data_IF_541640030119
#
_entry.id   IF_541640030119
#
_cell.length_a   1.000
_cell.length_b   1.000
_cell.length_c   1.000
_cell.angle_alpha   90.00
_cell.angle_beta   90.00
_cell.angle_gamma   90.00
#
_symmetry.space_group_name_H-M   'P 1'
#
loop_
_entity.id
_entity.type
_entity.pdbx_description
1 polymer ?
#
# COMPACT_ATOMS: atom_id res chain seq x y z
N UNK A 1 -3.00 -51.65 30.75
CA UNK A 1 -1.99 -51.18 31.23
C UNK A 1 -0.22 -51.15 30.43
N UNK A 2 -0.74 -51.42 28.70
CA UNK A 2 0.54 -51.68 27.96
C UNK A 2 0.66 -50.38 26.62
N UNK A 3 -0.55 -50.02 26.55
CA UNK A 3 -0.39 -49.18 25.76
C UNK A 3 -0.17 -47.87 25.83
N UNK A 4 -0.44 -47.26 27.36
CA UNK A 4 0.25 -46.00 28.07
C UNK A 4 2.04 -45.99 28.01
N UNK A 5 2.36 -46.91 28.04
CA UNK A 5 3.72 -46.65 28.13
C UNK A 5 4.54 -46.49 26.96
N UNK A 6 3.98 -47.21 25.79
CA UNK A 6 4.43 -46.78 24.46
C UNK A 6 4.24 -45.68 23.45
N UNK A 7 2.75 -45.15 24.16
CA UNK A 7 3.00 -43.51 23.98
C UNK A 7 3.86 -42.40 25.07
N UNK A 8 4.00 -42.71 25.80
CA UNK A 8 5.10 -42.00 26.70
C UNK A 8 6.51 -42.11 26.15
N UNK A 9 6.92 -43.50 25.56
CA UNK A 9 8.41 -43.53 25.11
C UNK A 9 8.29 -42.97 24.01
N UNK A 10 7.28 -42.47 22.82
CA UNK A 10 7.72 -41.80 21.73
C UNK A 10 7.08 -40.74 21.72
N UNK A 11 6.57 -39.59 22.57
CA UNK A 11 6.56 -38.24 23.34
C UNK A 11 7.92 -38.24 23.76
N UNK A 12 8.65 -38.88 24.44
CA UNK A 12 10.08 -38.49 25.17
C UNK A 12 10.91 -38.59 24.05
N UNK A 13 11.10 -39.34 22.61
CA UNK A 13 11.95 -39.10 21.68
C UNK A 13 11.65 -38.43 21.04
N UNK A 14 10.77 -37.28 21.17
CA UNK A 14 10.28 -36.60 20.01
C UNK A 14 11.12 -35.12 20.65
N UNK A 15 11.26 -35.14 21.55
CA UNK A 15 12.10 -34.01 22.30
C UNK A 15 13.36 -33.69 22.42
N UNK A 16 14.30 -34.50 22.12
CA UNK A 16 15.31 -34.50 21.89
C UNK A 16 15.92 -34.52 20.48
N UNK A 17 15.26 -34.37 19.25
CA UNK A 17 15.58 -33.75 17.85
C UNK A 17 15.90 -31.81 17.88
N UNK A 18 15.01 -31.59 18.65
CA UNK A 18 15.14 -29.68 18.79
C UNK A 18 16.18 -29.15 19.43
N UNK A 19 17.34 -29.56 19.70
CA UNK A 19 18.37 -28.81 20.23
C UNK A 19 19.91 -28.97 19.30
N UNK A 20 19.62 -28.69 17.66
CA UNK A 20 21.29 -28.51 17.42
C UNK A 20 20.67 -27.67 16.06
N UNK A 21 20.53 -26.78 15.85
CA UNK A 21 20.77 -25.49 15.26
C UNK A 21 21.07 -24.29 16.50
N UNK A 22 21.49 -23.32 16.63
CA UNK A 22 22.95 -22.53 16.24
C UNK A 22 23.36 -21.62 16.89
N UNK A 23 24.25 -21.51 17.69
CA UNK A 23 24.49 -20.10 18.28
C UNK A 23 26.36 -19.57 17.67
N UNK A 24 25.67 -19.08 16.46
CA UNK A 24 27.16 -18.07 16.10
C UNK A 24 27.54 -16.72 17.07
N UNK A 25 28.61 -16.55 17.96
CA UNK A 25 28.75 -15.97 18.55
C UNK A 25 29.35 -14.96 17.77
N UNK A 26 29.57 -13.72 17.82
CA UNK A 26 29.89 -12.93 16.55
C UNK A 26 29.86 -11.21 17.25
N UNK A 27 30.92 -10.54 17.73
CA UNK A 27 30.91 -9.40 18.36
C UNK A 27 31.14 -8.70 19.46
N UNK A 28 32.11 -9.04 20.24
CA UNK A 28 32.21 -7.26 21.41
C UNK A 28 31.76 -6.23 20.86
N UNK A 29 31.65 -5.25 22.07
CA UNK A 29 31.94 -4.20 21.88
C UNK A 29 32.25 -3.64 23.53
N UNK A 30 33.11 -3.24 24.42
CA UNK A 30 33.74 -2.51 25.77
C UNK A 30 33.10 -1.70 25.74
N UNK A 31 33.24 -1.54 27.18
CA UNK A 31 33.04 -0.35 27.97
C UNK A 31 32.95 0.87 27.36
N UNK A 32 32.01 2.24 28.29
CA UNK A 32 32.64 3.18 29.08
C UNK A 32 31.56 4.08 29.59
N UNK A 33 31.50 4.44 31.01
CA UNK A 33 31.08 5.19 31.33
C UNK A 33 28.94 5.86 31.67
N UNK A 34 28.38 6.09 32.59
CA UNK A 34 27.47 7.19 33.18
C UNK A 34 28.33 8.80 33.28
N UNK A 35 27.28 9.71 34.09
CA UNK A 35 26.23 9.68 34.49
C UNK A 35 25.67 10.96 33.94
N UNK A 36 24.46 11.16 34.44
CA UNK A 36 23.53 12.59 35.35
C UNK A 36 22.09 11.98 34.95
N UNK A 37 21.46 12.52 35.95
CA UNK A 37 20.32 12.57 36.85
C UNK A 37 19.32 13.15 36.75
N UNK A 38 17.96 12.70 37.07
CA UNK A 38 16.71 13.54 37.52
C UNK A 38 16.27 15.10 37.06
N UNK A 39 15.05 15.24 37.03
CA UNK A 39 13.46 14.96 37.75
C UNK A 39 12.17 15.78 37.70
N UNK A 40 11.22 15.72 37.31
CA UNK A 40 9.96 16.65 37.75
C UNK A 40 9.35 17.18 36.73
N UNK A 41 8.49 17.30 36.36
CA UNK A 41 6.86 18.35 36.47
C UNK A 41 6.76 19.62 36.06
N UNK A 42 5.31 19.19 35.44
CA UNK A 42 4.57 20.16 35.47
C UNK A 42 3.11 20.80 34.12
N UNK A 43 1.96 20.14 34.10
CA UNK A 43 0.79 21.19 34.21
C UNK A 43 0.90 21.47 32.47
N UNK A 44 -0.26 20.78 31.53
CA UNK A 44 -1.43 21.39 31.51
C UNK A 44 -1.95 22.82 30.80
N UNK A 45 -3.03 22.80 30.26
CA UNK A 45 -3.84 23.71 29.50
C UNK A 45 -3.35 24.58 28.03
N UNK A 46 -4.75 24.26 27.22
CA UNK A 46 -5.26 25.81 26.82
C UNK A 46 -6.78 25.22 25.81
N UNK A 47 -7.71 25.12 25.91
CA UNK A 47 -8.48 24.37 24.97
C UNK A 47 -8.88 25.97 23.90
N UNK A 48 -9.65 25.69 22.94
CA UNK A 48 -10.02 26.50 21.80
C UNK A 48 -11.19 25.70 21.10
N UNK A 49 -12.64 26.91 21.62
CA UNK A 49 -13.90 26.37 20.63
C UNK A 49 -13.79 26.69 19.11
N UNK A 50 -14.45 25.94 18.44
CA UNK A 50 -15.60 26.34 17.39
C UNK A 50 -16.01 27.77 17.01
N UNK A 51 -15.71 28.24 15.62
CA UNK A 51 -17.05 28.68 14.63
C UNK A 51 -16.53 28.78 13.55
N UNK A 52 -17.31 28.51 12.65
CA UNK A 52 -17.69 28.77 11.61
C UNK A 52 -17.24 29.79 10.18
N UNK A 53 -17.66 29.28 8.94
CA UNK A 53 -17.91 29.79 7.68
C UNK A 53 -16.74 29.85 6.60
N UNK A 54 -16.79 29.45 5.61
CA UNK A 54 -17.06 29.74 4.03
C UNK A 54 -17.59 31.07 3.64
N UNK A 55 -16.62 31.62 2.54
CA UNK A 55 -17.12 31.80 1.42
C UNK A 55 -16.14 31.54 0.35
N UNK A 56 -16.42 30.52 -0.89
CA UNK A 56 -15.66 30.65 -2.00
C UNK A 56 -14.82 31.84 -2.46
N UNK A 57 -13.54 31.40 -2.98
CA UNK A 57 -13.32 32.26 -4.08
C UNK A 57 -12.46 31.28 -5.47
N UNK A 58 -13.16 31.34 -6.80
CA UNK A 58 -12.01 30.64 -7.94
C UNK A 58 -10.60 30.44 -7.71
N UNK A 59 -10.31 29.38 -8.22
CA UNK A 59 -9.33 29.13 -8.54
C UNK A 59 -9.54 28.40 -9.81
N UNK A 60 -9.46 28.95 -11.76
CA UNK A 60 -9.36 29.29 -12.76
C UNK A 60 -7.81 28.40 -12.55
N UNK A 61 -7.04 27.87 -12.17
CA UNK A 61 -5.88 27.22 -13.00
C UNK A 61 -5.42 26.25 -13.75
N UNK A 62 -5.74 27.05 -14.92
CA UNK A 62 -5.55 26.51 -16.16
C UNK A 62 -4.09 25.84 -16.08
N UNK A 63 -3.75 24.61 -15.89
CA UNK A 63 -2.48 23.93 -15.64
C UNK A 63 -1.75 24.10 -16.91
N UNK A 64 -0.89 24.98 -17.13
CA UNK A 64 -0.28 25.79 -18.14
C UNK A 64 0.72 24.17 -18.88
N UNK A 65 0.42 23.42 -19.71
CA UNK A 65 1.39 22.47 -20.49
C UNK A 65 2.34 23.06 -20.77
N UNK A 66 2.86 22.46 -19.76
CA UNK A 66 4.38 22.33 -20.46
C UNK A 66 4.88 22.04 -21.46
N UNK A 67 5.64 22.35 -22.30
CA UNK A 67 6.25 21.78 -23.59
C UNK A 67 7.60 20.78 -22.95
N UNK A 68 6.45 19.86 -23.02
CA UNK A 68 7.49 18.55 -22.93
C UNK A 68 7.60 17.90 -24.51
N UNK A 69 8.52 18.50 -25.16
CA UNK A 69 8.87 17.94 -26.23
C UNK A 69 8.58 15.96 -27.03
N UNK A 70 7.17 16.18 -27.27
CA UNK A 70 6.87 14.97 -27.88
C UNK A 70 5.69 14.23 -26.84
N UNK A 71 4.35 14.84 -27.28
CA UNK A 71 3.03 14.19 -27.49
C UNK A 71 2.47 13.88 -26.01
N UNK A 72 1.09 14.35 -26.19
CA UNK A 72 -0.04 13.82 -25.39
C UNK A 72 0.30 12.57 -23.92
N UNK A 73 0.66 12.47 -22.58
CA UNK A 73 0.64 11.41 -22.02
C UNK A 73 -0.65 11.35 -21.32
N UNK A 74 -0.99 10.18 -21.00
CA UNK A 74 -2.12 10.02 -20.17
C UNK A 74 -1.07 9.37 -18.66
N UNK A 75 -1.35 8.98 -17.64
CA UNK A 75 -0.92 8.17 -16.78
C UNK A 75 -2.44 7.18 -15.86
N UNK A 76 -2.96 6.41 -16.43
CA UNK A 76 -4.25 5.65 -15.91
C UNK A 76 -3.76 4.52 -15.06
N UNK A 77 -4.46 4.98 -14.14
CA UNK A 77 -4.32 4.02 -12.72
C UNK A 77 -5.41 3.49 -11.82
N UNK A 78 -5.00 1.87 -11.61
CA UNK A 78 -5.80 1.88 -10.63
C UNK A 78 -5.04 1.17 -9.01
N UNK A 79 -5.74 1.92 -8.24
CA UNK A 79 -4.71 2.00 -6.88
C UNK A 79 -6.36 1.56 -5.40
N UNK A 80 -6.02 0.24 -5.07
CA UNK A 80 -7.10 -0.05 -3.90
C UNK A 80 -6.37 0.52 -2.67
N UNK A 81 -4.70 0.50 -1.99
CA UNK A 81 -5.02 1.57 -0.72
C UNK A 81 -3.49 2.80 -0.90
N UNK A 82 -3.90 3.32 -1.79
CA UNK A 82 -3.09 4.89 -2.75
C UNK A 82 -1.84 4.00 -3.22
N UNK A 83 -1.09 2.86 -3.33
CA UNK A 83 0.42 3.32 -3.36
C UNK A 83 0.82 3.27 -4.48
N UNK A 84 -0.37 3.02 -5.24
CA UNK A 84 -0.18 2.68 -6.99
C UNK A 84 -0.52 4.84 -7.47
N UNK A 85 -0.99 5.16 -6.71
CA UNK A 85 -1.55 6.31 -7.09
C UNK A 85 -0.34 7.32 -6.98
N UNK A 86 0.39 6.91 -5.78
CA UNK A 86 1.67 8.00 -5.05
C UNK A 86 2.61 7.68 -6.85
N UNK A 87 3.11 6.51 -7.06
CA UNK A 87 3.62 5.94 -8.42
C UNK A 87 2.96 6.82 -9.58
N UNK A 88 1.20 6.85 -9.93
CA UNK A 88 1.19 7.33 -10.84
C UNK A 88 1.06 9.19 -10.86
N UNK A 89 1.33 9.86 -9.29
CA UNK A 89 1.00 11.41 -9.36
C UNK A 89 3.20 11.06 -9.53
N UNK A 90 4.00 10.48 -9.61
CA UNK A 90 5.48 10.41 -9.40
C UNK A 90 5.40 10.73 -11.09
N UNK A 91 4.96 9.21 -11.91
CA UNK A 91 5.46 9.45 -13.12
C UNK A 91 4.48 10.73 -14.14
N UNK A 92 3.21 11.38 -13.74
CA UNK A 92 2.84 12.95 -14.46
C UNK A 92 3.37 13.93 -13.75
N UNK A 93 3.78 14.10 -12.70
CA UNK A 93 5.18 14.91 -12.37
C UNK A 93 6.40 14.79 -13.49
N UNK A 94 6.90 13.75 -13.78
CA UNK A 94 7.69 14.02 -14.32
C UNK A 94 7.37 13.68 -15.99
N UNK A 95 6.45 13.39 -16.45
CA UNK A 95 5.97 13.89 -17.66
C UNK A 95 5.56 14.44 -18.17
N UNK A 96 4.88 15.55 -17.19
CA UNK A 96 3.80 16.51 -17.50
C UNK A 96 2.23 15.59 -17.93
N UNK A 97 2.18 14.44 -18.21
CA UNK A 97 0.72 13.66 -18.22
C UNK A 97 -0.13 14.13 -17.08
N UNK A 98 -1.39 13.68 -18.17
CA UNK A 98 -2.75 13.69 -17.54
C UNK A 98 -2.82 12.42 -16.30
N UNK A 99 -3.35 12.86 -15.05
CA UNK A 99 -3.58 11.56 -14.43
C UNK A 99 -5.18 11.49 -14.63
N UNK A 100 -5.63 10.31 -14.77
CA UNK A 100 -6.62 9.63 -14.88
C UNK A 100 -7.01 8.10 -13.77
N UNK A 101 -7.84 8.00 -12.53
CA UNK A 101 -8.51 6.77 -12.12
C UNK A 101 -9.31 5.66 -12.79
N UNK A 102 -8.90 4.80 -12.69
CA UNK A 102 -9.79 3.89 -12.98
C UNK A 102 -10.08 3.15 -11.49
N UNK A 103 -11.72 2.79 -11.69
CA UNK A 103 -12.51 2.92 -10.37
C UNK A 103 -13.39 1.43 -11.04
N UNK A 104 -13.77 1.29 -9.90
CA UNK A 104 -15.03 -0.12 -10.22
C UNK A 104 -16.27 0.81 -10.14
N UNK A 105 -17.37 0.21 -10.95
CA UNK A 105 -18.52 0.70 -10.92
C UNK A 105 -19.34 0.43 -8.84
N UNK A 106 -18.59 -0.87 -8.74
CA UNK A 106 -19.27 -1.33 -7.41
C UNK A 106 -18.02 -1.72 -6.55
N UNK A 107 -17.77 -1.01 -5.52
CA UNK A 107 -17.11 -1.29 -4.30
C UNK A 107 -16.73 -2.72 -4.02
N UNK A 108 -15.31 -3.30 -3.64
CA UNK A 108 -15.04 -4.41 -2.92
C UNK A 108 -15.43 -4.53 -1.94
N UNK A 109 -16.49 -5.17 -1.30
CA UNK A 109 -16.72 -5.78 -0.17
C UNK A 109 -15.40 -6.12 0.67
N UNK A 110 -15.31 -7.69 0.10
CA UNK A 110 -13.83 -8.57 0.77
C UNK A 110 -13.27 -8.51 -0.77
N UNK A 111 -11.95 -7.73 -0.22
CA UNK A 111 -11.01 -7.58 -1.66
C UNK A 111 -10.69 -9.41 -1.95
N UNK A 112 -10.40 -10.31 -1.02
CA UNK A 112 -10.01 -11.26 -1.02
C UNK A 112 -10.83 -12.28 -1.88
N UNK A 113 -12.18 -12.42 -1.47
CA UNK A 113 -12.87 -13.41 -1.35
C UNK A 113 -13.34 -13.14 -3.19
N UNK A 114 -13.81 -12.12 -3.32
CA UNK A 114 -14.22 -11.40 -4.71
C UNK A 114 -13.27 -11.31 -5.59
N UNK A 115 -11.78 -11.33 -5.55
CA UNK A 115 -10.86 -10.91 -6.67
C UNK A 115 -10.40 -12.59 -6.94
N UNK A 116 -10.59 -13.53 -6.05
CA UNK A 116 -10.40 -14.74 -6.64
C UNK A 116 -11.64 -15.13 -6.94
N UNK A 117 -13.18 -15.41 -6.88
CA UNK A 117 -14.29 -15.50 -7.63
C UNK A 117 -13.74 -14.90 -9.04
N UNK A 118 -13.36 -13.44 -9.23
CA UNK A 118 -13.72 -12.99 -10.55
C UNK A 118 -12.43 -13.49 -11.54
N UNK A 119 -11.31 -14.05 -11.02
CA UNK A 119 -10.32 -14.47 -11.62
C UNK A 119 -10.42 -16.12 -11.64
N UNK A 120 -10.93 -16.69 -11.08
CA UNK A 120 -11.49 -18.19 -10.81
C UNK A 120 -12.56 -18.57 -12.63
N UNK A 121 -13.47 -17.34 -11.73
CA UNK A 121 -14.97 -17.69 -13.14
C UNK A 121 -14.89 -16.85 -14.24
N UNK A 122 -13.29 -15.99 -14.35
CA UNK A 122 -12.88 -15.10 -15.59
C UNK A 122 -13.72 -13.73 -15.53
N UNK A 123 -14.23 -12.92 -14.66
CA UNK A 123 -15.04 -12.04 -15.19
C UNK A 123 -14.45 -10.57 -15.03
N UNK A 124 -14.63 -10.16 -15.84
CA UNK A 124 -14.10 -8.59 -15.98
C UNK A 124 -15.02 -7.51 -15.13
N UNK A 125 -14.92 -7.39 -14.24
CA UNK A 125 -15.46 -6.16 -13.51
C UNK A 125 -16.00 -5.55 -14.53
N UNK A 126 -17.08 -4.15 -14.13
CA UNK A 126 -17.09 -3.11 -14.94
C UNK A 126 -16.28 -1.57 -14.07
N UNK A 127 -16.16 -1.06 -15.17
CA UNK A 127 -15.33 0.09 -14.84
C UNK A 127 -15.43 1.76 -15.22
N UNK A 128 -15.10 2.61 -14.36
CA UNK A 128 -14.86 3.79 -14.81
C UNK A 128 -13.81 4.41 -15.22
N UNK A 129 -13.55 5.16 -15.69
CA UNK A 129 -12.03 6.12 -15.73
C UNK A 129 -12.55 7.55 -15.95
N UNK A 130 -11.50 8.46 -15.40
CA UNK A 130 -11.96 9.94 -15.27
C UNK A 130 -11.60 10.65 -16.57
N UNK A 131 -10.99 10.19 -17.44
CA UNK A 131 -11.03 10.45 -18.68
C UNK A 131 -11.78 10.34 -19.95
N UNK A 132 -12.42 11.99 -20.72
CA UNK A 132 -13.52 11.96 -21.97
C UNK A 132 -12.90 10.89 -23.14
N UNK A 133 -11.89 11.38 -23.69
CA UNK A 133 -11.32 10.73 -24.83
C UNK A 133 -9.94 10.24 -24.79
N UNK A 134 -9.80 9.39 -25.10
CA UNK A 134 -7.99 8.10 -24.73
C UNK A 134 -8.05 8.43 -26.03
N UNK A 135 -8.23 8.78 -27.01
CA UNK A 135 -7.22 9.15 -28.38
C UNK A 135 -7.08 10.40 -28.58
N UNK A 136 -6.93 11.10 -27.89
CA UNK A 136 -6.09 12.21 -27.79
C UNK A 136 -4.81 12.22 -26.99
N UNK A 137 -4.25 10.83 -26.97
CA UNK A 137 -3.28 10.77 -25.92
C UNK A 137 -2.19 9.99 -26.50
N UNK A 138 -0.77 10.37 -26.61
CA UNK A 138 0.24 9.66 -27.74
C UNK A 138 0.97 8.09 -27.28
N UNK A 139 0.41 8.43 -25.84
CA UNK A 139 1.37 7.47 -25.06
C UNK A 139 0.56 7.25 -23.79
N UNK A 140 0.15 5.57 -22.99
CA UNK A 140 -0.67 5.91 -22.28
C UNK A 140 0.09 4.86 -21.05
N UNK A 141 0.29 5.36 -20.21
CA UNK A 141 0.88 4.44 -18.97
C UNK A 141 -0.48 3.90 -17.99
N UNK A 142 -0.06 2.61 -17.73
CA UNK A 142 -1.08 1.95 -17.05
C UNK A 142 -0.96 1.40 -15.84
N UNK A 143 -1.32 1.57 -14.70
CA UNK A 143 -0.58 1.56 -13.60
C UNK A 143 -1.47 0.83 -12.54
N UNK A 144 -1.32 -0.29 -11.95
CA UNK A 144 -1.84 -1.57 -11.25
C UNK A 144 -1.06 -2.31 -9.99
N UNK A 145 -1.79 -2.12 -8.75
CA UNK A 145 -1.01 -3.10 -8.03
C UNK A 145 -0.75 -4.47 -8.51
N UNK A 146 0.35 -4.60 -7.26
CA UNK A 146 0.57 -6.63 -8.07
C UNK A 146 -0.40 -7.56 -7.02
N UNK A 147 -1.42 -7.85 -7.61
CA UNK A 147 -1.91 -9.15 -7.07
C UNK A 147 -1.67 -10.60 -6.65
N UNK A 148 -1.48 -11.35 -5.76
CA UNK A 148 -1.13 -12.80 -5.93
C UNK A 148 -1.38 -13.20 -6.90
N UNK A 149 -2.58 -13.61 -6.87
CA UNK A 149 -3.26 -14.08 -8.15
C UNK A 149 -3.40 -13.81 -9.64
N UNK A 150 -2.44 -12.70 -9.70
CA UNK A 150 -2.49 -11.62 -11.10
C UNK A 150 -3.83 -11.60 -11.35
N UNK A 151 -3.73 -11.08 -12.73
CA UNK A 151 -5.32 -10.05 -13.45
C UNK A 151 -5.60 -10.80 -14.45
N UNK A 152 -6.68 -10.54 -14.65
CA UNK A 152 -7.96 -11.31 -15.53
C UNK A 152 -7.92 -9.94 -16.84
N UNK A 153 -8.22 -8.81 -16.05
CA UNK A 153 -8.30 -7.14 -16.39
C UNK A 153 -7.46 -6.59 -15.55
N UNK A 154 -8.13 -4.93 -16.16
CA UNK A 154 -7.04 -3.80 -15.23
C UNK A 154 -8.01 -2.73 -15.05
#
# INVERSE_FOLDING_TARGET
>A
MKRKRSIAAILMACFLVLAAVGCSSGQTPSDTSSPAAETSTGQESTGQTEATQAPEAASAAENNTTDAAGGNVLVAYYSYTGTTEGVAQQIADLTGGTLAEIQRVEDYGDLQEEAEAEINDGVCPEITVSVDNVEDYDTIFVGYPKMEQGYICV
#
